data_IF_402383950717
#
_entry.id   IF_402383950717
#
_cell.length_a   1.000
_cell.length_b   1.000
_cell.length_c   1.000
_cell.angle_alpha   90.00
_cell.angle_beta   90.00
_cell.angle_gamma   90.00
#
_symmetry.space_group_name_H-M   'P 1'
#
loop_
_entity.id
_entity.type
_entity.pdbx_description
1 polymer ?
#
# COMPACT_ATOMS: atom_id res chain seq x y z
N UNK A 1 68.81 10.50 -42.14
CA UNK A 1 68.68 9.29 -41.05
C UNK A 1 67.50 9.62 -40.06
N UNK A 2 65.95 9.65 -41.13
CA UNK A 2 65.69 10.29 -39.77
C UNK A 2 64.70 9.23 -38.89
N UNK A 3 65.08 9.29 -37.72
CA UNK A 3 65.04 9.23 -36.10
C UNK A 3 63.61 9.62 -36.20
N UNK A 4 62.23 8.36 -36.61
CA UNK A 4 60.37 8.68 -36.09
C UNK A 4 60.55 8.29 -35.04
N UNK A 5 60.25 9.55 -34.17
CA UNK A 5 59.81 9.48 -33.02
C UNK A 5 58.74 8.59 -32.50
N UNK A 6 58.66 7.21 -32.28
CA UNK A 6 57.80 6.31 -32.50
C UNK A 6 56.96 6.32 -30.84
N UNK A 7 57.94 6.88 -30.16
CA UNK A 7 57.47 7.09 -28.08
C UNK A 7 56.70 8.00 -28.12
N UNK A 8 56.68 8.90 -29.12
CA UNK A 8 56.11 10.32 -29.03
C UNK A 8 54.65 10.43 -29.43
N UNK A 9 54.44 9.08 -30.58
CA UNK A 9 53.04 8.99 -31.49
C UNK A 9 51.90 8.02 -30.42
N UNK A 10 53.24 7.05 -30.22
CA UNK A 10 52.52 5.88 -28.89
C UNK A 10 51.80 6.92 -27.69
N UNK A 11 52.39 7.69 -27.17
CA UNK A 11 52.16 8.06 -25.86
C UNK A 11 50.90 9.22 -26.62
N UNK A 12 50.90 9.57 -27.81
CA UNK A 12 49.50 10.38 -27.85
C UNK A 12 47.94 9.10 -27.89
N UNK A 13 48.44 8.32 -28.61
CA UNK A 13 47.45 7.43 -28.58
C UNK A 13 47.24 6.72 -27.05
N UNK A 14 47.86 6.54 -25.95
CA UNK A 14 47.35 5.94 -25.02
C UNK A 14 46.91 7.51 -24.15
N UNK A 15 46.96 8.92 -24.08
CA UNK A 15 46.34 10.08 -23.90
C UNK A 15 44.86 10.09 -24.60
N UNK A 16 44.97 9.63 -25.76
CA UNK A 16 43.60 9.69 -26.65
C UNK A 16 42.45 8.39 -25.93
N UNK A 17 43.23 6.97 -25.86
CA UNK A 17 42.46 6.27 -25.09
C UNK A 17 41.65 7.19 -23.99
N UNK A 18 42.74 7.37 -22.85
CA UNK A 18 42.16 7.66 -21.30
C UNK A 18 41.32 8.75 -21.42
N UNK A 19 41.80 9.73 -22.44
CA UNK A 19 40.23 11.00 -22.64
C UNK A 19 39.08 10.20 -23.16
N UNK A 20 39.07 9.39 -23.90
CA UNK A 20 37.68 8.60 -24.54
C UNK A 20 37.14 7.93 -23.35
N UNK A 21 37.80 7.26 -22.67
CA UNK A 21 37.26 6.13 -21.31
C UNK A 21 36.86 7.38 -20.53
N UNK A 22 37.58 8.69 -19.97
CA UNK A 22 37.27 9.93 -18.85
C UNK A 22 35.58 10.41 -19.78
N UNK A 23 35.60 10.10 -21.06
CA UNK A 23 34.63 11.01 -22.08
C UNK A 23 33.86 9.72 -22.06
N UNK A 24 33.51 8.62 -22.03
CA UNK A 24 32.51 7.99 -22.15
C UNK A 24 32.09 7.38 -20.37
N UNK A 25 32.77 7.73 -19.63
CA UNK A 25 32.88 7.31 -18.16
C UNK A 25 31.72 8.48 -17.73
N UNK A 26 32.10 9.97 -17.85
CA UNK A 26 31.62 11.12 -17.90
C UNK A 26 29.91 11.10 -18.48
N UNK A 27 29.87 10.19 -19.53
CA UNK A 27 28.40 9.80 -20.16
C UNK A 27 27.60 9.09 -19.83
N UNK A 28 28.14 8.19 -19.30
CA UNK A 28 27.81 6.57 -18.76
C UNK A 28 26.84 7.39 -17.47
N UNK A 29 27.96 7.92 -16.55
CA UNK A 29 26.94 8.63 -15.33
C UNK A 29 26.13 9.74 -15.62
N UNK A 30 26.91 10.61 -16.19
CA UNK A 30 25.73 11.74 -16.93
C UNK A 30 24.68 11.12 -17.14
N UNK A 31 24.23 10.17 -17.70
CA UNK A 31 22.87 9.93 -18.05
C UNK A 31 21.88 9.04 -17.23
N UNK A 32 23.12 8.35 -16.38
CA UNK A 32 22.21 7.53 -15.33
C UNK A 32 22.92 8.91 -13.66
N UNK A 33 21.81 9.97 -13.83
CA UNK A 33 21.85 10.93 -12.94
C UNK A 33 21.49 10.28 -11.69
N UNK A 34 22.48 10.42 -10.50
CA UNK A 34 22.62 9.54 -9.06
C UNK A 34 21.20 9.45 -8.56
N UNK A 35 20.97 8.36 -8.78
CA UNK A 35 19.43 7.27 -8.35
C UNK A 35 19.36 7.37 -7.31
N UNK A 36 18.62 8.28 -6.29
CA UNK A 36 18.43 8.55 -5.06
C UNK A 36 16.97 7.43 -4.65
N UNK A 37 17.45 7.05 -3.24
CA UNK A 37 16.17 6.04 -2.76
C UNK A 37 15.64 6.54 -1.83
N UNK A 38 14.32 6.31 -2.01
CA UNK A 38 13.43 7.03 -0.61
C UNK A 38 12.19 6.03 -0.37
N UNK A 39 12.47 5.84 0.77
CA UNK A 39 11.25 4.73 1.52
C UNK A 39 9.99 5.18 2.15
N UNK A 40 8.83 4.74 1.75
CA UNK A 40 7.51 5.47 2.11
C UNK A 40 6.65 3.96 2.28
N UNK A 41 6.34 4.70 3.57
CA UNK A 41 5.01 3.91 4.71
C UNK A 41 3.60 4.11 3.93
N UNK A 42 3.08 2.84 3.98
CA UNK A 42 1.40 2.76 3.01
C UNK A 42 1.09 1.52 3.14
N UNK A 43 -0.13 2.16 3.27
CA UNK A 43 -1.41 0.68 3.75
C UNK A 43 -1.26 -0.27 2.77
N UNK A 44 -0.98 -1.64 3.13
CA UNK A 44 -1.18 -2.65 2.26
C UNK A 44 -3.10 -2.94 1.52
N UNK A 45 -3.05 -2.78 0.23
CA UNK A 45 -5.00 -3.18 -0.19
C UNK A 45 -4.36 -4.77 -1.00
N UNK A 46 -5.84 -5.54 -0.57
CA UNK A 46 -6.53 -6.08 -1.14
C UNK A 46 -6.77 -6.23 -2.71
N UNK A 47 -6.60 -6.49 -4.07
CA UNK A 47 -7.07 -6.63 -5.11
C UNK A 47 -7.82 -8.26 -5.53
N UNK A 48 -8.67 -8.50 -6.32
CA UNK A 48 -9.28 -9.31 -6.85
C UNK A 48 -9.82 -10.02 -5.90
N UNK A 49 -10.88 -9.76 -4.45
CA UNK A 49 -11.05 -9.92 -3.94
C UNK A 49 -12.53 -11.23 -4.63
N UNK A 50 -12.77 -12.47 -4.25
CA UNK A 50 -13.58 -13.43 -4.97
C UNK A 50 -14.98 -12.96 -4.30
N UNK A 51 -16.27 -12.93 -4.59
CA UNK A 51 -17.61 -12.61 -4.80
C UNK A 51 -17.75 -13.49 -3.36
N UNK A 52 -18.65 -12.88 -2.47
CA UNK A 52 -18.69 -13.65 -1.36
C UNK A 52 -17.91 -13.88 -0.42
N UNK A 53 -16.42 -13.29 -0.25
CA UNK A 53 -15.17 -13.45 1.14
C UNK A 53 -15.09 -12.30 1.05
N UNK A 54 -14.57 -12.34 2.36
CA UNK A 54 -14.08 -10.86 2.94
C UNK A 54 -13.07 -10.61 3.52
N UNK A 55 -11.96 -9.95 3.97
CA UNK A 55 -10.88 -9.94 4.77
C UNK A 55 -11.15 -10.08 5.97
N UNK A 56 -10.67 -11.16 6.83
CA UNK A 56 -10.69 -10.87 8.28
C UNK A 56 -9.31 -10.61 8.83
N UNK A 57 -10.09 -8.70 9.73
CA UNK A 57 -8.84 -8.38 10.27
C UNK A 57 -8.08 -6.99 9.93
N UNK A 58 -6.97 -6.90 10.05
CA UNK A 58 -6.76 -5.12 9.24
C UNK A 58 -5.26 -5.71 8.28
N UNK A 59 -5.08 -5.60 7.31
CA UNK A 59 -3.92 -5.86 6.68
C UNK A 59 -2.53 -4.80 7.67
N UNK A 60 -1.41 -4.96 7.48
CA UNK A 60 -0.18 -4.51 7.98
C UNK A 60 0.07 -3.02 7.44
N UNK A 61 0.77 -2.11 7.80
CA UNK A 61 1.88 -1.82 6.65
C UNK A 61 2.55 -1.75 6.51
N UNK A 62 3.17 -1.23 5.15
CA UNK A 62 4.16 -1.91 4.16
C UNK A 62 5.10 -0.47 3.63
N UNK A 63 6.18 -0.71 3.85
CA UNK A 63 7.91 0.16 3.68
C UNK A 63 8.04 0.01 2.17
N UNK A 64 7.79 0.46 1.22
CA UNK A 64 8.26 0.24 0.05
C UNK A 64 9.22 1.55 0.03
N UNK A 65 10.39 1.11 -0.84
CA UNK A 65 11.88 1.49 -1.01
C UNK A 65 11.71 2.08 -2.46
N UNK A 66 11.56 3.23 -3.33
CA UNK A 66 11.49 3.81 -4.30
C UNK A 66 13.24 3.91 -4.73
N UNK A 67 12.98 4.00 -6.30
CA UNK A 67 14.65 4.42 -6.56
C UNK A 67 14.55 5.36 -7.90
N UNK A 68 15.06 6.44 -8.35
CA UNK A 68 14.89 7.36 -9.37
C UNK A 68 15.31 8.63 -9.05
N UNK A 69 15.31 9.51 -10.07
CA UNK A 69 15.25 10.97 -9.94
C UNK A 69 14.82 11.53 -8.47
N UNK A 70 16.01 12.01 -7.90
CA UNK A 70 16.15 13.09 -6.82
C UNK A 70 14.69 14.18 -6.79
N UNK A 71 14.65 14.94 -8.11
CA UNK A 71 13.90 15.66 -8.08
C UNK A 71 12.08 15.29 -7.80
N UNK A 72 11.99 13.90 -8.42
CA UNK A 72 10.86 12.87 -8.51
C UNK A 72 10.29 12.67 -7.52
N UNK A 73 11.18 11.93 -5.97
CA UNK A 73 11.73 10.92 -5.21
C UNK A 73 10.62 12.12 -4.45
N UNK A 74 11.84 13.66 -4.43
CA UNK A 74 11.18 14.66 -3.24
C UNK A 74 9.61 14.41 -3.02
N UNK A 75 9.17 14.97 -3.95
CA UNK A 75 7.92 15.11 -4.37
C UNK A 75 6.73 14.02 -3.78
N UNK A 76 7.52 12.87 -3.83
CA UNK A 76 6.63 11.38 -3.31
C UNK A 76 6.09 11.62 -2.07
N UNK A 77 4.46 11.08 -2.29
CA UNK A 77 3.87 10.79 -0.66
C UNK A 77 3.23 9.58 -1.04
N UNK A 78 3.10 9.00 0.29
CA UNK A 78 2.28 7.66 0.27
C UNK A 78 1.21 7.30 -0.81
N UNK A 79 0.37 8.30 -1.12
CA UNK A 79 -0.42 8.17 -2.44
C UNK A 79 -0.32 8.03 -3.81
N UNK A 80 1.11 7.95 -3.68
CA UNK A 80 1.73 7.30 -5.24
C UNK A 80 2.01 6.12 -5.30
N UNK A 81 2.42 5.42 -4.07
CA UNK A 81 2.54 3.95 -3.81
C UNK A 81 1.28 3.06 -3.58
N UNK A 82 0.75 2.13 -3.88
CA UNK A 82 -0.35 1.57 -3.96
C UNK A 82 0.09 -0.08 -4.05
N UNK A 83 0.57 -0.48 -2.60
CA UNK A 83 1.15 -1.69 -2.69
C UNK A 83 -0.53 -2.41 -2.41
N UNK A 84 -0.07 -3.40 -3.29
CA UNK A 84 -1.26 -4.30 -3.37
C UNK A 84 -1.45 -5.88 -3.16
N UNK A 85 -2.36 -6.89 -2.83
CA UNK A 85 -2.22 -8.06 -2.61
C UNK A 85 -3.24 -8.53 -3.59
N UNK A 86 -2.71 -9.57 -4.07
CA UNK A 86 -3.78 -10.41 -4.91
C UNK A 86 -3.77 -11.59 -4.68
N UNK A 87 -5.39 -11.28 -4.48
CA UNK A 87 -6.34 -12.77 -3.90
C UNK A 87 -7.64 -13.37 -4.83
N UNK A 88 -7.13 -13.52 -5.98
CA UNK A 88 -7.34 -14.14 -7.04
C UNK A 88 -7.54 -15.37 -6.85
N UNK A 89 -9.00 -16.02 -7.07
CA UNK A 89 -8.71 -17.57 -7.08
C UNK A 89 -8.68 -18.14 -5.64
N UNK A 90 -8.06 -17.41 -4.36
CA UNK A 90 -7.89 -18.03 -2.86
C UNK A 90 -9.25 -18.09 -2.63
N UNK A 91 -9.44 -19.35 -1.41
CA UNK A 91 -10.95 -19.53 -0.43
C UNK A 91 -10.58 -19.18 0.55
N UNK A 92 -11.61 -19.72 1.46
CA UNK A 92 -11.50 -19.45 2.55
C UNK A 92 -10.09 -19.83 3.20
N UNK A 93 -9.38 -19.21 4.33
CA UNK A 93 -8.12 -19.36 5.15
C UNK A 93 -7.57 -18.69 5.11
N UNK A 94 -6.31 -18.74 5.82
CA UNK A 94 -4.93 -18.44 6.02
C UNK A 94 -3.95 -18.73 5.39
N UNK A 95 -3.45 -17.77 4.45
CA UNK A 95 -2.36 -17.98 3.61
C UNK A 95 -1.54 -16.89 3.23
N UNK A 96 -0.34 -17.05 3.31
CA UNK A 96 0.92 -16.03 3.06
C UNK A 96 0.61 -15.81 1.63
N UNK A 97 0.95 -14.30 1.48
CA UNK A 97 0.99 -13.79 -0.09
C UNK A 97 1.54 -12.69 -0.33
N UNK A 98 2.67 -12.53 -1.27
CA UNK A 98 3.59 -11.77 -1.72
C UNK A 98 2.90 -10.13 -2.03
N UNK A 99 3.38 -8.99 -1.60
CA UNK A 99 3.04 -7.74 -1.51
C UNK A 99 3.39 -7.61 -3.36
N UNK A 100 2.67 -7.05 -4.23
CA UNK A 100 3.11 -6.07 -4.94
C UNK A 100 2.59 -4.90 -5.13
N UNK A 101 3.76 -3.95 -4.78
CA UNK A 101 3.99 -2.66 -5.00
C UNK A 101 4.29 -1.94 -6.43
N UNK A 102 2.85 -1.46 -6.94
CA UNK A 102 2.94 -0.38 -7.92
C UNK A 102 3.09 0.99 -8.08
N UNK A 103 3.91 2.02 -8.65
CA UNK A 103 4.27 3.20 -8.45
C UNK A 103 2.86 3.74 -9.55
N UNK A 104 2.15 4.77 -9.52
CA UNK A 104 1.22 5.21 -10.45
C UNK A 104 1.59 6.90 -10.51
N UNK A 105 1.45 7.18 -11.98
CA UNK A 105 1.49 8.60 -12.33
C UNK A 105 3.23 9.22 -12.37
N UNK A 106 4.22 8.03 -12.21
CA UNK A 106 5.46 8.75 -12.26
C UNK A 106 6.35 8.07 -13.26
N UNK A 107 6.85 9.03 -13.96
CA UNK A 107 8.37 8.55 -14.99
C UNK A 107 9.51 8.37 -14.19
N UNK A 108 10.66 7.28 -14.39
CA UNK A 108 11.28 6.83 -14.15
C UNK A 108 12.00 6.79 -12.72
N UNK A 109 10.56 6.26 -11.78
CA UNK A 109 10.73 6.35 -10.57
C UNK A 109 10.67 4.61 -10.89
N UNK A 110 11.01 3.35 -10.35
CA UNK A 110 11.09 2.57 -9.83
C UNK A 110 10.92 1.34 -8.74
N UNK A 111 10.61 0.27 -8.10
CA UNK A 111 10.20 0.08 -7.03
C UNK A 111 11.79 -0.61 -6.78
N UNK A 112 12.47 -0.79 -5.92
CA UNK A 112 13.44 -1.09 -5.57
C UNK A 112 13.40 -2.58 -4.32
N UNK A 113 12.75 -2.28 -3.20
CA UNK A 113 12.30 -3.41 -2.39
C UNK A 113 10.73 -3.03 -1.41
N UNK A 114 10.41 -3.83 -1.44
CA UNK A 114 9.12 -3.86 -0.16
C UNK A 114 9.24 -4.68 0.71
N UNK A 115 8.88 -4.50 2.21
CA UNK A 115 9.17 -4.66 3.07
C UNK A 115 7.81 -4.58 4.04
N UNK A 116 7.27 -5.61 4.46
CA UNK A 116 7.22 -7.09 4.10
C UNK A 116 7.28 -7.10 2.89
N UNK A 117 7.64 -8.67 2.45
CA UNK A 117 7.53 -9.15 0.87
C UNK A 117 6.54 -10.06 0.99
N UNK A 118 6.29 -10.51 2.09
CA UNK A 118 5.38 -11.59 2.29
C UNK A 118 4.37 -11.65 3.59
N UNK A 119 2.78 -11.19 3.32
CA UNK A 119 1.99 -11.22 4.39
C UNK A 119 0.93 -12.57 4.76
N UNK A 120 0.52 -12.55 5.75
CA UNK A 120 -0.48 -13.42 6.10
C UNK A 120 -1.59 -12.79 5.82
N UNK A 121 -2.56 -13.20 4.92
CA UNK A 121 -3.75 -13.02 4.42
C UNK A 121 -5.08 -13.54 4.92
N UNK A 122 -6.10 -13.50 5.92
CA UNK A 122 -6.91 -14.44 6.28
C UNK A 122 -8.09 -13.84 5.12
N UNK A 123 -8.56 -14.69 4.73
CA UNK A 123 -9.97 -14.58 4.23
C UNK A 123 -11.19 -15.53 4.49
N UNK A 124 -12.06 -15.04 4.81
CA UNK A 124 -13.51 -15.60 5.38
C UNK A 124 -14.84 -15.14 4.46
N UNK A 125 -15.61 -16.38 4.08
CA UNK A 125 -16.89 -15.99 4.12
C UNK A 125 -17.69 -14.54 4.26
N UNK A 126 -18.09 -13.78 3.33
CA UNK A 126 -18.96 -12.69 3.85
C UNK A 126 -20.24 -13.41 3.94
N UNK A 127 -20.91 -13.17 5.33
CA UNK A 127 -22.05 -13.70 6.01
C UNK A 127 -22.91 -12.47 6.54
N UNK A 128 -24.45 -12.74 6.32
CA UNK A 128 -25.23 -11.58 6.25
C UNK A 128 -25.79 -12.10 7.17
N UNK A 129 -26.16 -11.42 8.69
CA UNK A 129 -27.22 -11.40 9.46
C UNK A 129 -28.23 -10.30 10.15
N UNK A 130 -29.36 -10.89 10.13
CA UNK A 130 -30.42 -9.54 10.53
C UNK A 130 -30.18 -9.52 11.78
N UNK A 131 -29.96 -8.31 12.74
CA UNK A 131 -29.91 -8.56 14.20
C UNK A 131 -30.85 -7.11 14.22
N UNK A 132 -31.75 -7.52 15.31
CA UNK A 132 -32.70 -6.48 16.11
C UNK A 132 -31.96 -5.58 16.78
N UNK A 133 -32.87 -4.44 16.28
CA UNK A 133 -32.00 -2.44 16.95
C UNK A 133 -32.66 -2.18 17.91
N UNK A 134 -32.18 -2.73 19.57
CA UNK A 134 -31.75 -1.85 20.61
C UNK A 134 -31.40 -0.66 20.78
N UNK A 135 -32.65 0.56 21.34
CA UNK A 135 -32.36 1.62 21.47
C UNK A 135 -31.86 1.77 23.09
N UNK A 136 -30.71 2.26 22.98
CA UNK A 136 -30.06 2.86 24.43
C UNK A 136 -29.89 4.42 24.57
N UNK A 137 -30.87 4.74 25.46
CA UNK A 137 -30.99 6.17 25.70
C UNK A 137 -30.04 6.48 26.56
N UNK A 138 -29.34 7.51 26.26
CA UNK A 138 -27.90 8.03 27.32
C UNK A 138 -28.15 9.19 27.38
N UNK A 139 -28.60 9.68 28.72
CA UNK A 139 -28.66 11.11 29.15
C UNK A 139 -29.61 11.34 30.66
N UNK A 140 -29.42 12.34 31.15
CA UNK A 140 -30.45 12.68 32.49
C UNK A 140 -31.27 13.89 31.91
N UNK A 141 -32.39 13.06 32.34
CA UNK A 141 -33.85 13.56 32.03
C UNK A 141 -34.28 15.28 33.08
N UNK A 142 -34.56 16.09 32.49
CA UNK A 142 -35.49 16.88 34.03
C UNK A 142 -36.13 16.08 34.78
N UNK A 143 -36.63 16.71 35.42
CA UNK A 143 -37.31 16.28 36.70
C UNK A 143 -39.08 16.60 36.12
N UNK A 144 -39.16 17.34 35.09
CA UNK A 144 -40.37 17.40 34.66
C UNK A 144 -40.70 17.08 33.34
N UNK A 145 -39.69 16.26 32.79
CA UNK A 145 -39.91 15.08 31.30
C UNK A 145 -39.85 14.08 31.42
N UNK A 146 -40.79 13.05 31.11
CA UNK A 146 -41.10 12.22 31.27
C UNK A 146 -40.76 11.25 29.64
N UNK A 147 -39.69 10.32 29.51
CA UNK A 147 -39.75 9.36 28.25
C UNK A 147 -40.76 8.92 27.97
N UNK A 148 -41.48 9.40 26.62
CA UNK A 148 -42.71 8.85 25.80
C UNK A 148 -42.40 7.52 25.16
N UNK A 149 -42.89 7.03 24.25
CA UNK A 149 -42.91 5.33 23.78
C UNK A 149 -42.14 5.70 22.49
N UNK A 150 -40.82 5.11 22.84
CA UNK A 150 -39.40 5.17 21.59
C UNK A 150 -39.81 4.12 20.42
N UNK A 151 -40.01 4.68 19.34
CA UNK A 151 -40.19 4.35 18.46
C UNK A 151 -39.32 4.32 17.50
N UNK A 152 -38.60 2.58 17.55
CA UNK A 152 -37.32 2.30 16.38
C UNK A 152 -38.11 1.65 14.98
N UNK A 153 -37.69 2.98 14.05
CA UNK A 153 -37.94 2.38 12.73
C UNK A 153 -36.90 2.67 11.69
N UNK A 154 -36.03 1.35 11.47
CA UNK A 154 -36.63 -0.11 11.16
C UNK A 154 -35.87 -0.69 12.67
N UNK A 155 -36.62 -1.19 12.77
CA UNK A 155 -36.55 -2.72 13.86
C UNK A 155 -35.24 -3.54 14.16
N UNK A 156 -35.10 -3.78 12.74
CA UNK A 156 -33.67 -4.79 12.19
C UNK A 156 -33.34 -4.58 11.48
N UNK A 157 -32.00 -4.54 11.36
CA UNK A 157 -31.18 -3.94 10.17
C UNK A 157 -30.13 -5.30 10.00
N UNK A 158 -29.69 -5.40 8.15
CA UNK A 158 -29.12 -6.23 8.26
C UNK A 158 -27.46 -6.19 8.23
N UNK A 159 -26.47 -6.91 8.96
CA UNK A 159 -24.89 -6.63 9.16
C UNK A 159 -24.15 -7.26 8.21
N UNK A 160 -23.37 -7.03 7.15
CA UNK A 160 -22.93 -8.32 6.35
C UNK A 160 -20.94 -7.72 6.72
N UNK A 161 -20.64 -8.83 7.05
CA UNK A 161 -18.92 -9.20 7.45
C UNK A 161 -18.42 -10.12 7.44
N UNK A 162 -17.17 -10.43 7.99
CA UNK A 162 -16.39 -11.67 8.21
C UNK A 162 -17.11 -12.73 9.73
N UNK A 163 -17.85 -14.13 8.86
CA UNK A 163 -18.60 -14.65 10.12
C UNK A 163 -17.88 -14.55 11.57
N UNK A 164 -16.66 -14.64 11.47
CA UNK A 164 -16.42 -14.82 12.76
C UNK A 164 -16.77 -13.39 13.97
N UNK A 165 -16.91 -12.06 12.84
CA UNK A 165 -17.10 -11.26 13.48
C UNK A 165 -18.71 -10.99 13.66
N UNK A 166 -19.05 -11.55 12.94
CA UNK A 166 -20.86 -11.37 12.81
C UNK A 166 -21.47 -12.39 13.82
N UNK A 167 -21.10 -13.81 14.04
CA UNK A 167 -21.43 -14.71 14.52
C UNK A 167 -21.35 -14.08 16.17
N UNK A 168 -20.72 -12.84 16.31
CA UNK A 168 -20.18 -12.63 17.56
C UNK A 168 -21.23 -10.97 17.80
N UNK A 169 -21.94 -11.10 16.34
CA UNK A 169 -23.06 -9.26 16.44
C UNK A 169 -24.11 -10.24 17.44
N UNK A 170 -24.23 -9.54 18.65
CA UNK A 170 -25.69 -9.95 18.89
C UNK A 170 -26.67 -9.12 18.85
N UNK A 171 -26.49 -8.14 19.30
CA UNK A 171 -27.38 -6.72 19.35
C UNK A 171 -26.67 -5.89 19.06
N UNK A 172 -27.56 -4.70 17.90
CA UNK A 172 -27.02 -3.35 17.48
C UNK A 172 -27.79 -2.67 18.52
N UNK A 173 -27.19 -2.03 19.27
CA UNK A 173 -27.06 -0.31 20.06
C UNK A 173 -27.74 0.78 18.80
N UNK A 174 -29.33 1.51 19.05
CA UNK A 174 -29.16 3.05 18.46
C UNK A 174 -28.92 3.67 20.21
N UNK A 175 -27.98 4.43 20.21
CA UNK A 175 -27.84 5.46 20.87
C UNK A 175 -28.13 6.09 20.75
N UNK A 176 -29.45 7.27 21.85
CA UNK A 176 -29.80 8.49 21.74
C UNK A 176 -29.50 9.47 22.63
N UNK A 177 -28.21 10.11 22.78
CA UNK A 177 -28.40 11.19 23.80
C UNK A 177 -29.26 12.07 23.74
N UNK A 178 -29.39 12.29 24.90
CA UNK A 178 -30.34 13.72 25.17
C UNK A 178 -29.59 14.49 26.42
#
# INVERSE_FOLDING_TARGET
>A
MAKRNIGAMLFNSKIISVFLAVLLWVYVVGIRGPDTTKSVETQLMAVNVPQGYVLAGTLPTVTVTLRGPMNTLWNITGGYVTPTVDLRGRSEGSFITSVQAQVVGLTGVTVETVAPNEVNVQLERLETITVPVHAEVSGTLPLSLVLGTLRIDPGSIEVSGPGSLVSQVKDAALVVAL
#
